data_IF_141769276530
#
_entry.id   IF_141769276530
#
_cell.length_a   1.000
_cell.length_b   1.000
_cell.length_c   1.000
_cell.angle_alpha   90.00
_cell.angle_beta   90.00
_cell.angle_gamma   90.00
#
_symmetry.space_group_name_H-M   'P 1'
#
loop_
_entity.id
_entity.type
_entity.pdbx_description
1 polymer ?
#
# COMPACT_ATOMS: atom_id res chain seq x y z
N UNK A 1 -6.48 5.46 -14.46
CA UNK A 1 -5.88 4.52 -15.64
C UNK A 1 -4.86 3.30 -15.06
N UNK A 2 -5.02 2.08 -15.78
CA UNK A 2 -3.82 1.38 -15.36
C UNK A 2 -2.52 1.06 -15.31
N UNK A 3 -2.07 0.43 -14.53
CA UNK A 3 -0.45 0.40 -13.86
C UNK A 3 -0.27 -0.33 -14.21
N UNK A 4 1.06 -0.85 -14.97
CA UNK A 4 2.03 -2.14 -15.21
C UNK A 4 2.00 -2.66 -14.09
N UNK A 5 2.07 -4.02 -13.43
CA UNK A 5 2.75 -4.86 -12.31
C UNK A 5 4.27 -4.63 -12.41
N UNK A 6 4.76 -5.05 -13.84
CA UNK A 6 5.86 -5.18 -13.54
C UNK A 6 6.78 -3.82 -13.44
N UNK A 7 6.16 -2.84 -13.46
CA UNK A 7 6.70 -1.08 -12.88
C UNK A 7 6.59 -1.45 -11.19
N UNK A 8 5.46 -1.60 -10.92
CA UNK A 8 5.23 -1.74 -9.39
C UNK A 8 6.41 -2.52 -8.65
N UNK A 9 6.52 -3.64 -9.45
CA UNK A 9 7.49 -5.01 -8.68
C UNK A 9 8.89 -4.07 -8.63
N UNK A 10 9.31 -3.33 -9.27
CA UNK A 10 10.82 -2.76 -9.46
C UNK A 10 10.97 -1.52 -8.21
N UNK A 11 9.83 -1.13 -7.33
CA UNK A 11 9.88 0.10 -6.27
C UNK A 11 10.10 -1.06 -5.31
N UNK A 12 11.42 -0.36 -4.54
CA UNK A 12 12.19 -0.85 -3.18
C UNK A 12 11.77 -1.49 -2.37
N UNK A 13 10.29 -1.52 -1.59
CA UNK A 13 9.87 -2.17 -0.59
C UNK A 13 8.67 -2.89 -1.79
N UNK A 14 8.55 -3.09 -2.75
CA UNK A 14 7.86 -5.04 -3.14
C UNK A 14 9.22 -5.51 -3.81
N UNK A 15 10.22 -5.06 -3.56
CA UNK A 15 11.67 -6.03 -3.82
C UNK A 15 11.59 -6.97 -2.82
N UNK A 16 11.06 -6.78 -1.27
CA UNK A 16 11.17 -7.68 -0.86
C UNK A 16 9.92 -9.04 -0.79
N UNK A 17 9.29 -8.53 -2.12
CA UNK A 17 8.38 -9.83 -2.53
C UNK A 17 8.67 -10.17 -4.25
N UNK A 18 10.11 -10.98 -4.36
CA UNK A 18 10.65 -11.20 -5.31
C UNK A 18 10.20 -12.20 -6.39
N UNK A 19 8.88 -13.12 -6.10
CA UNK A 19 8.10 -13.61 -6.88
C UNK A 19 7.04 -13.22 -7.80
N UNK A 20 7.22 -12.80 -8.61
CA UNK A 20 6.26 -11.92 -9.54
C UNK A 20 4.72 -13.19 -9.48
N UNK A 21 4.82 -14.44 -9.70
CA UNK A 21 3.63 -15.11 -9.65
C UNK A 21 3.22 -14.79 -8.25
N UNK A 22 3.53 -14.85 -7.90
CA UNK A 22 2.65 -14.86 -5.83
C UNK A 22 2.37 -13.23 -5.94
N UNK A 23 2.85 -12.34 -6.48
CA UNK A 23 2.52 -10.85 -6.59
C UNK A 23 1.48 -11.03 -7.19
N UNK A 24 1.27 -11.26 -8.57
CA UNK A 24 0.21 -11.37 -9.35
C UNK A 24 -0.91 -12.14 -8.82
N UNK A 25 -0.94 -13.31 -7.95
CA UNK A 25 -2.06 -14.34 -7.58
C UNK A 25 -2.37 -13.58 -6.30
N UNK A 26 -1.76 -13.01 -5.11
CA UNK A 26 -2.27 -11.87 -4.27
C UNK A 26 -3.10 -10.99 -4.61
N UNK A 27 -2.54 -9.96 -5.27
CA UNK A 27 -3.49 -8.98 -6.45
C UNK A 27 -4.73 -9.32 -6.74
N UNK A 28 -5.06 -10.78 -7.67
CA UNK A 28 -6.19 -11.11 -7.94
C UNK A 28 -7.04 -11.34 -6.61
N UNK A 29 -6.99 -11.62 -5.82
CA UNK A 29 -7.97 -11.81 -4.21
C UNK A 29 -7.91 -10.75 -3.50
N UNK A 30 -7.11 -9.39 -4.08
CA UNK A 30 -7.28 -8.19 -3.47
C UNK A 30 -8.75 -7.67 -3.75
N UNK A 31 -9.52 -7.16 -2.43
CA UNK A 31 -10.74 -6.85 -2.85
C UNK A 31 -10.74 -5.09 -3.23
N UNK A 32 -9.50 -4.37 -3.16
CA UNK A 32 -9.74 -2.91 -3.27
C UNK A 32 -8.89 -2.85 -4.99
N UNK A 33 -8.24 -3.62 -5.30
CA UNK A 33 -7.38 -3.59 -6.39
C UNK A 33 -7.91 -5.05 -7.97
N UNK A 34 -8.07 -4.06 -9.24
CA UNK A 34 -8.31 -5.22 -10.55
C UNK A 34 -7.19 -5.40 -11.24
N UNK A 35 -6.81 -6.67 -11.38
CA UNK A 35 -6.16 -6.98 -12.65
C UNK A 35 -6.68 -7.13 -13.91
N UNK A 36 -5.68 -6.87 -14.47
CA UNK A 36 -6.35 -6.63 -16.32
C UNK A 36 -5.15 -7.13 -16.93
N UNK A 37 -5.37 -7.41 -18.23
CA UNK A 37 -4.48 -8.18 -19.48
C UNK A 37 -4.19 -9.63 -18.86
N UNK A 38 -3.05 -10.24 -20.22
CA UNK A 38 -2.81 -11.50 -20.40
C UNK A 38 -1.51 -11.78 -19.31
N UNK A 39 -1.70 -13.21 -18.89
CA UNK A 39 -0.19 -13.78 -18.43
C UNK A 39 1.07 -13.09 -18.24
N UNK A 40 2.03 -12.33 -17.73
CA UNK A 40 2.82 -11.65 -18.09
C UNK A 40 2.73 -10.16 -18.75
N UNK A 41 1.83 -9.82 -18.64
CA UNK A 41 1.56 -8.50 -19.23
C UNK A 41 0.45 -7.28 -18.41
N UNK A 42 0.41 -8.18 -16.85
CA UNK A 42 -0.64 -7.88 -16.06
C UNK A 42 -0.64 -6.37 -15.59
N UNK A 43 -1.75 -5.77 -16.00
CA UNK A 43 -1.78 -4.62 -15.28
C UNK A 43 -2.95 -4.22 -13.98
N UNK A 44 -2.75 -3.17 -12.98
CA UNK A 44 -3.83 -3.40 -12.01
C UNK A 44 -4.90 -1.89 -12.37
N UNK A 45 -5.45 -1.61 -11.69
CA UNK A 45 -6.54 -0.82 -11.31
C UNK A 45 -7.25 -0.11 -9.95
N UNK A 46 -7.43 0.67 -9.35
CA UNK A 46 -8.38 0.63 -8.61
C UNK A 46 -9.50 0.40 -9.07
N UNK A 47 -10.79 -0.70 -8.16
CA UNK A 47 -11.71 -1.41 -8.68
C UNK A 47 -12.82 0.07 -8.58
N UNK A 48 -12.74 0.74 -7.39
CA UNK A 48 -13.30 2.00 -6.68
C UNK A 48 -12.73 3.43 -7.40
N UNK A 49 -13.23 4.63 -8.13
CA UNK A 49 -12.44 5.67 -8.54
C UNK A 49 -12.46 6.27 -7.36
N UNK A 50 -11.43 6.93 -7.06
CA UNK A 50 -10.90 8.08 -5.85
C UNK A 50 -11.74 9.36 -6.43
N UNK A 51 -12.48 9.01 -4.79
CA UNK A 51 -13.44 10.52 -4.43
C UNK A 51 -12.42 11.78 -3.97
N UNK A 52 -12.63 12.93 -4.70
CA UNK A 52 -11.75 14.11 -3.70
C UNK A 52 -12.62 14.20 -2.79
N UNK A 53 -13.85 13.86 -2.54
CA UNK A 53 -14.82 13.81 -1.61
C UNK A 53 -14.90 14.33 -0.15
N UNK A 54 -13.12 14.25 0.45
CA UNK A 54 -12.71 13.75 1.14
C UNK A 54 -12.34 15.55 1.97
N UNK A 55 -13.11 15.79 3.18
CA UNK A 55 -13.40 16.88 4.09
C UNK A 55 -11.69 17.02 4.56
N UNK A 56 -11.28 18.09 4.54
CA UNK A 56 -9.84 18.04 4.59
C UNK A 56 -9.96 18.26 6.35
N UNK A 57 -10.85 18.73 7.21
CA UNK A 57 -10.98 18.67 8.29
C UNK A 57 -11.13 17.42 9.52
N UNK A 58 -11.30 16.05 8.42
CA UNK A 58 -11.48 14.59 8.74
C UNK A 58 -10.21 14.48 8.64
N UNK A 59 -9.59 14.37 7.72
CA UNK A 59 -7.88 14.09 7.77
C UNK A 59 -7.15 14.33 8.70
N UNK A 60 -7.23 15.46 8.99
CA UNK A 60 -6.78 16.48 10.10
C UNK A 60 -7.21 15.86 11.76
N UNK A 61 -8.65 15.30 11.67
CA UNK A 61 -8.46 15.04 13.14
C UNK A 61 -8.05 13.45 12.91
N UNK A 62 -7.98 12.68 12.15
CA UNK A 62 -7.11 11.51 12.37
C UNK A 62 -5.86 11.42 12.51
N UNK A 63 -5.05 12.85 12.18
CA UNK A 63 -3.56 12.73 12.24
C UNK A 63 -3.23 13.04 13.69
N UNK A 64 -2.08 12.58 13.90
CA UNK A 64 -1.18 12.41 15.32
C UNK A 64 -0.14 12.54 15.17
N UNK A 65 0.53 13.76 16.10
CA UNK A 65 2.38 13.98 16.16
C UNK A 65 2.71 13.08 17.70
N UNK A 66 3.54 12.00 17.04
CA UNK A 66 4.29 11.16 17.76
C UNK A 66 5.82 11.32 17.49
N UNK A 67 6.96 11.32 18.80
CA UNK A 67 7.66 11.50 18.83
C UNK A 67 8.50 10.09 19.85
N UNK A 68 9.88 10.46 20.04
CA UNK A 68 10.44 9.44 20.94
C UNK A 68 11.00 7.97 20.20
N UNK A 69 10.99 7.78 18.94
CA UNK A 69 11.97 6.57 18.29
C UNK A 69 12.91 6.40 18.12
N UNK A 70 13.90 7.06 18.90
CA UNK A 70 15.19 7.32 18.18
C UNK A 70 15.68 7.37 17.19
N UNK A 71 16.98 6.87 16.64
CA UNK A 71 17.27 7.17 15.60
C UNK A 71 16.85 6.31 14.17
N UNK A 72 16.81 7.14 13.12
CA UNK A 72 16.00 6.45 11.53
C UNK A 72 17.05 5.21 11.23
N UNK A 73 16.64 3.69 11.12
CA UNK A 73 17.26 3.09 10.53
C UNK A 73 16.38 2.36 9.08
N UNK A 74 16.83 1.29 8.73
CA UNK A 74 16.49 0.80 7.17
C UNK A 74 15.39 0.14 7.33
N UNK A 75 14.72 -0.26 9.19
CA UNK A 75 13.87 -0.97 9.31
C UNK A 75 12.73 -0.11 10.54
N UNK A 76 12.83 1.40 10.46
CA UNK A 76 12.10 2.17 10.94
C UNK A 76 11.06 2.01 11.06
N UNK A 77 10.84 2.04 9.59
CA UNK A 77 9.27 1.73 8.86
C UNK A 77 8.32 0.83 9.14
N UNK A 78 9.18 -0.20 9.10
CA UNK A 78 8.21 -1.63 9.46
C UNK A 78 8.02 -1.47 11.04
N UNK A 79 8.72 -1.29 11.71
CA UNK A 79 8.82 -0.82 13.53
C UNK A 79 7.76 -0.05 13.68
N UNK A 80 7.43 1.04 13.15
CA UNK A 80 6.53 1.89 12.92
C UNK A 80 5.49 1.34 13.01
N UNK A 81 5.30 0.41 11.88
CA UNK A 81 3.99 -0.34 11.36
C UNK A 81 3.14 -1.16 12.11
N UNK A 82 4.44 -1.87 12.51
CA UNK A 82 3.95 -3.27 13.85
C UNK A 82 3.52 -2.23 15.34
N UNK A 83 3.90 -1.37 15.83
CA UNK A 83 3.71 -0.68 16.91
C UNK A 83 2.53 0.07 16.78
N UNK A 84 1.99 0.89 15.48
CA UNK A 84 0.96 1.50 15.05
C UNK A 84 -0.46 0.06 15.02
N UNK A 85 -0.12 -1.09 14.62
CA UNK A 85 -1.01 -2.26 14.42
C UNK A 85 -1.50 -2.12 15.34
N UNK A 86 -0.67 -2.84 16.47
CA UNK A 86 -1.44 -2.83 18.33
C UNK A 86 -1.81 -1.85 18.60
N UNK A 87 -2.05 -0.30 18.35
CA UNK A 87 -2.42 1.00 18.92
C UNK A 87 -3.54 1.26 17.81
N UNK A 88 -4.19 0.27 16.82
CA UNK A 88 -5.50 0.93 15.96
C UNK A 88 -5.47 2.38 14.85
N UNK A 89 -3.37 1.88 14.17
CA UNK A 89 -3.25 3.00 13.45
C UNK A 89 -3.65 2.63 11.90
N UNK A 90 -4.42 1.16 11.72
CA UNK A 90 -4.31 1.00 10.43
C UNK A 90 -5.84 2.21 9.63
N UNK A 91 -5.40 2.62 9.00
CA UNK A 91 -6.19 4.40 8.31
C UNK A 91 -6.73 2.93 7.07
N UNK A 92 -8.03 2.11 7.76
CA UNK A 92 -8.52 1.35 6.70
C UNK A 92 -9.35 2.25 5.28
N UNK A 93 -8.93 1.38 4.38
CA UNK A 93 -8.80 1.33 2.67
C UNK A 93 -10.28 2.09 2.11
#
# INVERSE_FOLDING_TARGET
>A
KPVDVKHIHNFKRMRCYPNYATLVSALKESSVLEVIGEEGEEQVKRKEPYKLTVDKNDVTKRAVYVKGFGDETPKTQFDLEDFFTEHGGDVAA
#
